data_IF_932073377020
#
_entry.id   IF_932073377020
#
_cell.length_a   1.000
_cell.length_b   1.000
_cell.length_c   1.000
_cell.angle_alpha   90.00
_cell.angle_beta   90.00
_cell.angle_gamma   90.00
#
_symmetry.space_group_name_H-M   'P 1'
#
loop_
_entity.id
_entity.type
_entity.pdbx_description
1 polymer ?
#
# COMPACT_ATOMS: atom_id res chain seq x y z
N UNK A 1 -0.75 4.73 16.12
CA UNK A 1 -1.96 4.21 15.53
C UNK A 1 -3.10 5.39 15.51
N UNK A 2 -3.43 6.03 14.76
CA UNK A 2 -4.41 7.19 14.81
C UNK A 2 -6.08 6.33 14.66
N UNK A 3 -7.06 7.21 14.81
CA UNK A 3 -8.38 6.09 15.15
C UNK A 3 -8.81 6.36 13.69
N UNK A 4 -8.15 6.59 12.47
CA UNK A 4 -8.44 6.40 11.19
C UNK A 4 -7.84 5.05 10.86
N UNK A 5 -6.41 5.06 11.03
CA UNK A 5 -6.01 3.43 11.06
C UNK A 5 -6.16 2.39 11.58
N UNK A 6 -7.31 2.08 12.85
CA UNK A 6 -8.04 1.46 13.81
C UNK A 6 -9.32 1.03 12.64
N UNK A 7 -9.72 1.85 11.39
CA UNK A 7 -10.71 1.22 10.72
C UNK A 7 -10.81 0.18 10.12
N UNK A 8 -11.88 -0.95 10.10
CA UNK A 8 -13.32 -0.62 11.01
C UNK A 8 -13.75 -0.98 12.70
N UNK A 9 -12.18 -1.20 13.01
CA UNK A 9 -12.56 -1.71 14.37
C UNK A 9 -13.05 -1.15 15.03
N UNK A 10 -13.71 -1.40 17.30
CA UNK A 10 -13.23 -0.85 17.56
C UNK A 10 -12.53 -0.18 18.32
N UNK A 11 -11.83 0.94 18.87
CA UNK A 11 -11.06 1.05 20.07
C UNK A 11 -12.09 1.64 21.54
N UNK A 12 -11.30 0.38 22.51
CA UNK A 12 -11.66 1.49 23.85
C UNK A 12 -10.53 2.82 24.51
N UNK A 13 -11.06 3.30 25.58
CA UNK A 13 -10.26 4.47 26.06
C UNK A 13 -8.82 4.16 26.17
N UNK A 14 -8.57 3.12 27.05
CA UNK A 14 -7.46 2.41 27.19
C UNK A 14 -6.72 2.17 26.32
N UNK A 15 -7.17 1.43 24.75
CA UNK A 15 -6.79 1.82 23.35
C UNK A 15 -6.10 2.71 23.43
N UNK A 16 -7.05 3.88 23.34
CA UNK A 16 -6.48 5.23 22.65
C UNK A 16 -5.38 6.08 23.23
N UNK A 17 -5.38 5.49 24.65
CA UNK A 17 -4.52 6.26 25.98
C UNK A 17 -3.26 5.35 25.58
N UNK A 18 -3.47 4.25 25.18
CA UNK A 18 -1.83 3.32 24.94
C UNK A 18 -1.45 3.79 23.93
N UNK A 19 -2.19 4.06 22.59
CA UNK A 19 -1.83 4.37 21.44
C UNK A 19 -1.43 5.08 20.93
N UNK A 20 -1.99 6.62 21.15
CA UNK A 20 -1.77 7.95 21.50
C UNK A 20 -0.72 8.65 22.23
N UNK A 21 -0.31 7.46 22.93
CA UNK A 21 0.74 7.87 24.28
C UNK A 21 0.17 9.16 24.88
N UNK A 22 -1.04 9.11 25.25
CA UNK A 22 -1.97 10.44 25.84
C UNK A 22 -1.74 10.23 27.32
N UNK A 23 -1.36 10.99 28.12
CA UNK A 23 -1.71 10.58 29.98
C UNK A 23 -2.57 11.34 30.14
N UNK A 24 -3.57 12.41 28.87
CA UNK A 24 -4.59 13.12 30.14
C UNK A 24 -5.95 12.67 29.04
N UNK A 25 -6.63 11.80 29.92
CA UNK A 25 -7.71 10.69 30.00
C UNK A 25 -8.91 11.93 29.48
N UNK A 26 -9.06 12.87 30.30
CA UNK A 26 -9.88 14.10 30.60
C UNK A 26 -10.00 15.17 28.79
N UNK A 27 -8.31 15.29 28.48
CA UNK A 27 -8.63 16.29 27.30
C UNK A 27 -9.02 15.12 26.14
N UNK A 28 -8.03 13.91 26.03
CA UNK A 28 -8.47 12.51 25.31
C UNK A 28 -10.37 12.57 24.84
N UNK A 29 -11.22 12.60 26.31
CA UNK A 29 -12.54 12.36 26.41
C UNK A 29 -13.23 13.81 25.32
N UNK A 30 -12.73 14.71 25.75
CA UNK A 30 -13.17 16.03 25.35
C UNK A 30 -12.88 16.14 23.94
N UNK A 31 -11.79 15.91 23.37
CA UNK A 31 -11.64 15.57 21.70
C UNK A 31 -12.30 14.33 21.19
N UNK A 32 -12.70 13.53 21.56
CA UNK A 32 -13.52 12.23 21.21
C UNK A 32 -14.86 12.80 21.46
N UNK A 33 -15.27 13.65 22.12
CA UNK A 33 -17.03 13.79 22.27
C UNK A 33 -17.04 15.23 20.89
N UNK A 34 -15.79 15.98 20.58
CA UNK A 34 -16.02 16.82 19.74
C UNK A 34 -16.09 16.01 18.33
N UNK A 35 -15.26 15.20 18.06
CA UNK A 35 -15.26 14.17 16.59
C UNK A 35 -16.42 13.66 16.65
N UNK A 36 -17.34 13.10 17.94
CA UNK A 36 -18.88 12.33 17.64
C UNK A 36 -19.86 13.64 17.40
N UNK A 37 -19.87 14.28 18.16
CA UNK A 37 -20.30 15.82 17.57
C UNK A 37 -20.32 16.20 16.18
N UNK A 38 -19.27 16.10 15.42
CA UNK A 38 -18.90 16.38 14.21
C UNK A 38 -19.18 15.15 13.18
N UNK A 39 -19.80 14.00 13.99
CA UNK A 39 -20.16 12.44 13.25
C UNK A 39 -19.13 11.88 12.75
N UNK A 40 -18.05 12.27 13.19
CA UNK A 40 -16.97 11.73 12.74
C UNK A 40 -16.65 10.44 13.23
N UNK A 41 -16.73 10.20 14.11
CA UNK A 41 -16.82 8.92 15.17
C UNK A 41 -18.27 8.50 15.90
N UNK A 42 -18.32 7.02 16.69
CA UNK A 42 -19.40 6.98 16.97
C UNK A 42 -19.55 6.04 18.15
N UNK A 43 -20.03 6.10 19.80
CA UNK A 43 -19.60 5.14 20.51
C UNK A 43 -20.62 3.66 20.01
N UNK A 44 -20.00 2.72 20.82
CA UNK A 44 -20.20 1.54 20.55
C UNK A 44 -20.09 0.89 21.75
N UNK A 45 -21.13 -0.11 22.42
CA UNK A 45 -20.94 -0.64 23.46
C UNK A 45 -20.07 -1.61 23.47
N UNK A 46 -18.79 -2.32 24.20
CA UNK A 46 -18.32 -2.98 24.24
C UNK A 46 -18.84 -4.58 25.02
N UNK A 47 -18.20 -5.41 24.18
CA UNK A 47 -18.83 -7.07 25.21
C UNK A 47 -17.53 -7.23 25.77
N UNK A 48 -18.19 -8.88 26.47
CA UNK A 48 -17.39 -9.62 26.72
C UNK A 48 -16.51 -9.27 27.95
N UNK A 49 -15.30 -8.79 28.18
CA UNK A 49 -14.53 -8.53 29.75
C UNK A 49 -14.48 -7.00 30.09
N UNK A 50 -15.36 -6.22 28.64
CA UNK A 50 -15.90 -4.98 28.84
C UNK A 50 -17.25 -4.17 28.86
N UNK A 51 -18.03 -5.40 29.04
CA UNK A 51 -19.54 -5.18 29.21
C UNK A 51 -19.91 -3.59 30.09
N UNK A 52 -20.67 -2.88 29.35
CA UNK A 52 -20.40 -1.48 30.49
C UNK A 52 -20.20 -0.45 30.16
N UNK A 53 -18.93 -0.62 29.26
CA UNK A 53 -17.78 0.41 29.31
C UNK A 53 -18.52 0.33 27.32
N UNK A 54 -18.09 1.69 26.63
CA UNK A 54 -18.21 2.57 25.39
C UNK A 54 -16.73 2.27 24.87
N UNK A 55 -16.42 1.80 23.27
CA UNK A 55 -15.52 2.31 22.64
C UNK A 55 -15.68 3.46 21.25
N UNK A 56 -14.76 3.63 21.01
CA UNK A 56 -15.37 4.72 19.99
C UNK A 56 -14.51 4.37 18.58
N UNK A 57 -15.81 4.55 17.39
CA UNK A 57 -15.29 3.64 16.04
C UNK A 57 -15.39 5.27 14.84
N UNK A 58 -14.25 4.83 13.92
CA UNK A 58 -14.40 6.01 12.66
C UNK A 58 -15.85 5.44 12.03
N UNK A 59 -16.42 6.54 11.88
CA UNK A 59 -17.72 6.81 10.97
C UNK A 59 -17.33 6.93 9.55
N UNK A 60 -17.48 5.78 8.34
CA UNK A 60 -17.07 7.10 6.76
C UNK A 60 -18.40 6.88 6.48
N UNK A 61 -18.15 8.21 5.83
CA UNK A 61 -19.42 8.99 5.58
C UNK A 61 -18.99 8.74 3.57
N UNK A 62 -18.90 7.64 3.30
CA UNK A 62 -19.05 7.47 1.78
C UNK A 62 -19.80 8.17 0.86
N UNK A 63 -20.02 9.37 0.59
CA UNK A 63 -20.63 10.06 -0.24
C UNK A 63 -20.81 8.48 -1.42
N UNK A 64 -22.70 8.83 -1.56
CA UNK A 64 -23.23 8.30 -2.57
C UNK A 64 -22.89 6.25 -2.76
N UNK A 65 -22.49 5.90 -1.40
CA UNK A 65 -21.88 4.39 -1.00
C UNK A 65 -23.11 3.65 -0.51
N UNK A 66 -23.39 2.76 -1.03
CA UNK A 66 -24.81 1.61 -0.03
C UNK A 66 -23.26 1.12 0.91
N UNK A 67 -23.27 1.23 2.26
CA UNK A 67 -22.88 0.37 3.19
C UNK A 67 -24.03 -0.31 3.51
N UNK A 68 -23.21 -1.61 3.86
CA UNK A 68 -24.29 -2.53 4.43
C UNK A 68 -23.66 -3.34 5.67
N UNK A 69 -23.91 -3.39 6.89
CA UNK A 69 -23.69 -4.27 8.08
C UNK A 69 -23.96 -5.56 8.10
N UNK A 70 -23.12 -6.58 8.17
CA UNK A 70 -23.44 -7.50 7.89
C UNK A 70 -23.07 -8.42 9.25
N UNK A 71 -24.43 -9.25 9.61
CA UNK A 71 -24.91 -10.12 11.05
C UNK A 71 -24.18 -11.69 10.67
N UNK A 72 -23.53 -12.29 11.41
CA UNK A 72 -22.87 -13.63 11.14
C UNK A 72 -21.44 -13.89 10.50
N UNK A 73 -21.24 -15.40 10.36
CA UNK A 73 -19.91 -16.02 9.97
C UNK A 73 -20.22 -16.27 8.04
N UNK A 74 -20.98 -16.45 7.88
CA UNK A 74 -21.04 -17.23 6.45
C UNK A 74 -21.24 -16.25 5.71
N UNK A 75 -21.68 -15.19 5.80
CA UNK A 75 -22.45 -13.81 4.77
C UNK A 75 -21.46 -13.74 3.58
N UNK A 76 -20.07 -13.75 3.54
CA UNK A 76 -19.03 -13.68 2.68
C UNK A 76 -19.00 -14.34 1.76
N UNK A 77 -19.32 -15.53 1.65
CA UNK A 77 -19.60 -17.20 1.08
C UNK A 77 -21.31 -17.00 0.53
N UNK A 78 -22.05 -15.96 0.89
CA UNK A 78 -23.41 -15.53 0.50
C UNK A 78 -23.35 -14.28 -0.65
N UNK A 79 -22.54 -13.76 -0.38
CA UNK A 79 -22.30 -12.57 -1.56
C UNK A 79 -21.34 -13.02 -2.89
N UNK A 80 -19.82 -14.28 -2.27
CA UNK A 80 -19.44 -14.87 -3.12
C UNK A 80 -19.96 -15.46 -4.09
N UNK A 81 -21.53 -16.00 -4.17
CA UNK A 81 -21.97 -16.53 -5.06
C UNK A 81 -22.82 -16.16 -6.11
N UNK A 82 -22.82 -14.80 -5.61
CA UNK A 82 -23.71 -14.10 -7.04
C UNK A 82 -22.96 -12.69 -7.65
N UNK A 83 -22.10 -12.27 -6.47
CA UNK A 83 -21.02 -10.96 -7.50
C UNK A 83 -19.73 -12.09 -7.73
N UNK A 84 -19.38 -12.59 -7.62
CA UNK A 84 -17.90 -13.45 -8.17
C UNK A 84 -16.77 -12.29 -8.68
N UNK A 85 -15.95 -11.62 -7.80
CA UNK A 85 -15.12 -11.06 -8.44
C UNK A 85 -13.89 -11.88 -8.60
N UNK A 86 -13.39 -11.12 -9.76
CA UNK A 86 -11.99 -12.11 -10.21
C UNK A 86 -10.78 -11.38 -9.88
N UNK A 87 -10.88 -10.18 -9.14
CA UNK A 87 -9.68 -9.08 -8.91
C UNK A 87 -9.49 -8.95 -7.46
N UNK A 88 -8.68 -8.83 -6.52
CA UNK A 88 -8.99 -8.93 -5.26
C UNK A 88 -7.63 -7.79 -5.18
N UNK A 89 -8.31 -6.43 -4.20
CA UNK A 89 -7.49 -5.37 -3.73
C UNK A 89 -7.13 -5.20 -2.48
N UNK A 90 -5.73 -5.46 -1.75
CA UNK A 90 -5.57 -5.17 -0.19
C UNK A 90 -4.95 -3.89 -0.35
N UNK A 91 -5.59 -3.40 0.82
CA UNK A 91 -4.78 -1.85 1.63
C UNK A 91 -4.66 -2.34 2.82
N UNK A 92 -4.08 -1.45 3.39
CA UNK A 92 -3.63 -0.94 4.85
C UNK A 92 -4.19 0.23 5.90
N UNK A 93 -3.99 1.13 4.90
CA UNK A 93 -4.43 2.85 5.61
C UNK A 93 -5.86 2.78 5.29
N UNK A 94 -6.39 3.68 6.19
CA UNK A 94 -7.90 4.04 5.38
C UNK A 94 -8.01 5.58 4.26
N UNK A 95 -6.28 5.94 4.20
CA UNK A 95 -6.64 6.98 2.57
C UNK A 95 -6.73 5.76 1.43
N UNK A 96 -5.53 4.64 1.96
CA UNK A 96 -5.12 3.56 0.68
C UNK A 96 -6.55 3.18 0.36
N UNK A 97 -7.41 2.64 1.18
CA UNK A 97 -8.68 2.36 0.91
C UNK A 97 -9.69 3.18 0.48
N UNK A 98 -9.73 4.49 0.52
CA UNK A 98 -10.79 5.70 0.02
C UNK A 98 -10.00 6.05 -1.36
N UNK A 99 -8.70 5.69 -1.61
CA UNK A 99 -8.25 5.85 -3.11
C UNK A 99 -8.65 4.87 -3.99
N UNK A 100 -8.73 3.76 -3.51
CA UNK A 100 -9.24 2.47 -4.24
C UNK A 100 -10.44 2.55 -4.30
N UNK A 101 -11.48 2.68 -3.47
CA UNK A 101 -12.68 2.70 -3.27
C UNK A 101 -13.18 3.32 -4.75
N UNK A 102 -12.55 5.25 -4.54
CA UNK A 102 -12.51 6.23 -5.74
C UNK A 102 -12.29 5.84 -6.90
N UNK A 103 -11.81 4.22 -7.37
CA UNK A 103 -11.55 3.80 -8.54
C UNK A 103 -12.75 3.22 -9.32
N UNK A 104 -13.65 2.42 -8.37
CA UNK A 104 -14.49 1.53 -8.32
C UNK A 104 -16.14 2.46 -8.63
N UNK A 105 -16.53 2.21 -9.52
CA UNK A 105 -18.47 2.04 -9.60
C UNK A 105 -18.60 1.24 -9.59
N UNK A 106 -20.26 1.23 -9.59
CA UNK A 106 -21.49 0.83 -9.12
C UNK A 106 -21.14 -0.29 -7.55
N UNK A 107 -20.71 0.37 -6.41
CA UNK A 107 -19.81 -0.03 -5.54
C UNK A 107 -20.78 -0.34 -3.87
N UNK A 108 -20.90 -1.61 -3.35
CA UNK A 108 -21.59 -1.74 -2.04
C UNK A 108 -20.41 -2.17 -0.98
N UNK A 109 -20.11 -1.49 -0.20
CA UNK A 109 -19.05 -1.58 1.36
C UNK A 109 -20.00 -2.37 2.15
N UNK A 110 -18.93 -3.30 2.44
CA UNK A 110 -19.91 -4.55 3.85
C UNK A 110 -18.78 -4.22 4.70
N UNK A 111 -19.42 -4.36 5.94
CA UNK A 111 -18.82 -4.28 7.48
C UNK A 111 -19.31 -5.04 8.37
N UNK A 112 -18.73 -5.86 8.45
CA UNK A 112 -18.59 -6.60 9.70
C UNK A 112 -17.80 -6.80 10.69
N UNK A 113 -18.51 -5.90 11.75
CA UNK A 113 -18.36 -5.42 13.15
C UNK A 113 -18.33 -6.35 14.29
N UNK A 114 -17.22 -6.44 14.62
CA UNK A 114 -17.06 -7.07 16.26
C UNK A 114 -16.94 -6.34 17.44
N UNK A 115 -17.20 -6.64 18.28
CA UNK A 115 -16.85 -5.83 19.52
C UNK A 115 -15.76 -6.82 20.24
N UNK A 116 -15.52 -8.15 20.01
CA UNK A 116 -14.76 -8.61 20.51
C UNK A 116 -13.72 -9.46 19.44
N UNK A 117 -12.34 -9.14 18.96
CA UNK A 117 -11.39 -9.65 17.66
C UNK A 117 -11.41 -8.89 16.78
N UNK A 118 -11.24 -9.01 15.24
CA UNK A 118 -11.18 -8.16 14.50
C UNK A 118 -12.51 -7.84 13.74
N UNK A 119 -12.49 -6.79 13.27
CA UNK A 119 -13.73 -6.24 12.07
C UNK A 119 -13.31 -6.65 10.79
N UNK A 120 -14.30 -6.68 9.88
CA UNK A 120 -13.39 -6.87 8.54
C UNK A 120 -14.59 -5.69 8.26
N UNK A 121 -13.85 -5.36 6.18
CA UNK A 121 -14.35 -4.23 5.49
C UNK A 121 -14.05 -4.90 4.26
N UNK A 122 -15.04 -5.31 3.68
CA UNK A 122 -14.43 -5.20 2.13
C UNK A 122 -15.34 -4.53 1.08
N UNK A 123 -14.92 -4.38 -0.12
CA UNK A 123 -16.06 -3.20 -1.10
C UNK A 123 -16.07 -4.09 -2.18
N UNK A 124 -17.23 -4.73 -2.96
CA UNK A 124 -17.38 -5.23 -3.96
C UNK A 124 -18.10 -3.99 -5.11
N UNK A 125 -17.00 -3.91 -6.17
CA UNK A 125 -17.63 -2.93 -7.23
C UNK A 125 -17.31 -3.28 -8.64
N UNK A 126 -16.88 -2.35 -9.70
CA UNK A 126 -16.25 -2.51 -11.20
C UNK A 126 -15.27 -2.00 -11.36
N UNK A 127 -14.63 -2.15 -12.12
CA UNK A 127 -13.37 -1.24 -12.24
C UNK A 127 -13.55 -1.27 -14.34
N UNK A 128 -13.66 -0.52 -15.00
CA UNK A 128 -14.52 -0.86 -16.12
C UNK A 128 -14.98 -2.25 -15.95
N UNK A 129 -14.60 -3.08 -17.06
CA UNK A 129 -15.69 -4.47 -17.11
C UNK A 129 -15.21 -4.81 -16.32
N UNK A 130 -14.12 -4.95 -15.09
CA UNK A 130 -13.66 -6.00 -14.34
C UNK A 130 -14.80 -5.66 -12.64
N UNK A 131 -15.08 -7.04 -12.40
CA UNK A 131 -15.48 -6.99 -11.10
C UNK A 131 -14.54 -7.16 -9.64
N UNK A 132 -14.77 -6.56 -9.09
CA UNK A 132 -13.18 -6.77 -8.16
C UNK A 132 -13.86 -6.38 -6.85
N UNK A 133 -13.14 -6.50 -5.83
CA UNK A 133 -12.75 -6.84 -4.24
C UNK A 133 -11.80 -6.11 -3.64
N UNK A 134 -12.11 -5.00 -3.06
CA UNK A 134 -11.45 -4.34 -1.96
C UNK A 134 -11.22 -4.79 -0.58
N UNK A 135 -10.53 -4.28 0.46
CA UNK A 135 -10.35 -4.68 1.51
C UNK A 135 -9.26 -3.99 2.03
N UNK A 136 -9.62 -3.40 3.33
CA UNK A 136 -8.68 -2.52 4.40
C UNK A 136 -7.98 -3.38 5.58
N UNK A 137 -6.74 -3.94 5.37
CA UNK A 137 -6.47 -4.81 6.67
C UNK A 137 -6.37 -4.07 7.70
N UNK A 138 -6.72 -4.44 8.58
CA UNK A 138 -6.75 -3.82 10.35
C UNK A 138 -5.33 -3.27 10.80
N UNK A 139 -4.49 -4.13 10.68
CA UNK A 139 -2.98 -4.21 10.81
C UNK A 139 -2.17 -4.92 10.25
N UNK A 140 -1.06 -4.10 10.05
CA UNK A 140 0.12 -5.02 9.49
C UNK A 140 1.56 -4.62 10.03
N UNK A 141 2.41 -5.61 10.26
CA UNK A 141 3.54 -5.43 10.52
C UNK A 141 4.17 -7.08 11.23
N UNK A 142 5.31 -6.83 11.72
CA UNK A 142 5.97 -8.25 12.44
C UNK A 142 5.19 -8.47 13.88
N UNK A 143 4.35 -7.32 14.40
CA UNK A 143 4.03 -8.31 15.42
C UNK A 143 3.21 -9.55 15.44
N UNK A 144 2.95 -10.18 15.95
CA UNK A 144 2.33 -11.80 16.03
C UNK A 144 1.13 -11.59 15.76
N UNK A 145 0.13 -10.22 16.36
CA UNK A 145 -0.64 -9.96 16.10
C UNK A 145 -1.08 -9.75 14.91
N UNK A 146 -0.24 -8.79 14.79
CA UNK A 146 -0.39 -8.34 13.00
C UNK A 146 -0.36 -9.29 12.04
N UNK A 147 0.90 -10.01 12.28
CA UNK A 147 0.92 -11.13 11.32
C UNK A 147 -0.34 -11.54 11.17
N UNK A 148 -0.93 -12.55 12.44
CA UNK A 148 -1.94 -13.20 12.54
C UNK A 148 -3.63 -12.79 11.99
N UNK A 149 -3.23 -11.38 11.90
CA UNK A 149 -4.70 -10.61 11.52
C UNK A 149 -4.70 -10.71 9.90
N UNK A 150 -3.48 -9.93 9.60
CA UNK A 150 -3.21 -9.61 8.09
C UNK A 150 -3.28 -10.87 7.04
N UNK A 151 -2.21 -11.84 7.49
CA UNK A 151 -2.71 -13.45 7.19
C UNK A 151 -4.06 -13.99 6.94
N UNK A 152 -5.06 -14.03 7.95
CA UNK A 152 -5.82 -14.69 8.53
C UNK A 152 -7.10 -13.87 7.64
N UNK A 153 -7.21 -12.75 7.41
CA UNK A 153 -8.09 -12.08 6.83
C UNK A 153 -7.81 -12.29 5.08
N UNK A 154 -6.83 -12.26 5.02
CA UNK A 154 -6.31 -12.63 3.62
C UNK A 154 -6.49 -13.86 3.03
N UNK A 155 -6.62 -14.82 3.90
CA UNK A 155 -6.86 -15.93 4.02
C UNK A 155 -8.46 -16.43 3.69
N UNK A 156 -8.96 -15.69 4.27
CA UNK A 156 -10.31 -15.53 4.73
C UNK A 156 -10.91 -14.85 3.34
N UNK A 157 -10.46 -13.87 2.72
CA UNK A 157 -11.20 -13.07 2.10
C UNK A 157 -10.43 -14.45 -0.02
N UNK A 158 -9.56 -14.44 0.38
CA UNK A 158 -9.42 -15.30 -1.03
C UNK A 158 -10.13 -16.78 -0.96
N UNK A 159 -10.53 -17.26 0.48
CA UNK A 159 -10.83 -18.35 0.40
C UNK A 159 -12.73 -18.47 -0.01
N UNK A 160 -12.93 -17.52 0.16
CA UNK A 160 -14.50 -16.77 0.31
C UNK A 160 -15.00 -16.85 -1.19
N UNK A 161 -14.04 -16.07 -1.64
CA UNK A 161 -14.10 -15.69 -3.32
C UNK A 161 -13.26 -16.26 -4.46
N UNK A 162 -13.50 -17.85 -4.58
CA UNK A 162 -12.62 -18.94 -5.23
C UNK A 162 -12.22 -18.10 -6.79
N UNK A 163 -13.14 -16.82 -6.72
CA UNK A 163 -13.11 -16.45 -8.87
C UNK A 163 -12.00 -15.69 -8.98
N UNK A 164 -11.34 -14.99 -7.69
CA UNK A 164 -10.34 -14.29 -7.60
C UNK A 164 -8.88 -14.74 -8.49
N UNK A 165 -8.60 -14.34 -9.75
CA UNK A 165 -7.18 -14.35 -10.01
C UNK A 165 -5.68 -13.61 -10.25
N UNK A 166 -6.37 -12.06 -10.22
CA UNK A 166 -5.44 -11.17 -9.82
C UNK A 166 -5.28 -10.65 -8.41
N UNK A 167 -4.62 -10.65 -7.77
CA UNK A 167 -4.26 -9.88 -6.42
C UNK A 167 -3.54 -8.43 -6.51
N UNK A 168 -3.84 -6.93 -6.23
CA UNK A 168 -2.99 -5.93 -6.06
C UNK A 168 -3.03 -5.47 -4.79
N UNK A 169 -1.78 -5.73 -4.51
CA UNK A 169 -1.03 -4.83 -3.14
C UNK A 169 -1.29 -3.04 -3.26
N UNK A 170 -2.00 -2.99 -2.82
CA UNK A 170 -1.93 -1.13 -3.00
C UNK A 170 -1.66 -0.21 -2.08
N UNK A 171 -1.21 0.97 -1.74
CA UNK A 171 -0.59 1.58 -0.46
C UNK A 171 -0.01 2.33 -1.05
N UNK A 172 0.92 3.12 0.32
CA UNK A 172 1.99 3.92 0.71
C UNK A 172 2.60 3.15 0.98
N UNK A 173 4.25 3.66 0.18
CA UNK A 173 5.84 3.23 0.49
C UNK A 173 6.48 4.44 0.77
N UNK A 174 7.81 3.97 1.45
CA UNK A 174 8.93 4.84 1.77
C UNK A 174 9.88 5.03 0.89
N UNK A 175 10.35 5.72 -0.14
CA UNK A 175 11.27 5.76 -1.07
C UNK A 175 12.85 5.50 -0.70
N UNK A 176 13.45 5.03 -1.23
CA UNK A 176 15.28 4.55 -1.27
C UNK A 176 15.73 5.97 -1.39
N UNK A 177 16.27 6.59 -1.14
CA UNK A 177 17.02 7.85 -1.85
C UNK A 177 17.96 7.73 -2.78
N UNK A 178 18.15 7.68 -4.06
CA UNK A 178 19.05 6.78 -4.72
C UNK A 178 19.79 8.71 -5.53
N UNK A 179 20.64 9.55 -4.48
CA UNK A 179 20.35 11.14 -4.47
C UNK A 179 21.66 10.93 -6.18
N UNK A 180 22.32 9.80 -6.49
CA UNK A 180 22.91 9.78 -7.96
C UNK A 180 22.53 8.75 -8.58
N UNK A 181 21.27 8.48 -8.73
CA UNK A 181 20.75 7.51 -9.73
C UNK A 181 19.44 7.82 -10.17
N UNK A 182 19.31 9.19 -10.80
CA UNK A 182 17.57 9.63 -11.29
C UNK A 182 16.97 8.18 -11.41
N UNK A 183 17.50 7.41 -12.25
CA UNK A 183 16.23 6.27 -13.09
C UNK A 183 16.24 5.64 -11.56
N UNK A 184 16.25 5.06 -10.51
CA UNK A 184 15.80 4.55 -9.15
C UNK A 184 15.51 5.53 -8.27
N UNK A 185 15.65 7.21 -8.11
CA UNK A 185 15.37 7.99 -7.42
C UNK A 185 13.95 8.30 -7.52
N UNK A 186 12.81 7.51 -6.47
CA UNK A 186 11.32 8.41 -6.49
C UNK A 186 11.21 9.43 -5.47
N UNK A 187 10.63 10.00 -6.37
CA UNK A 187 10.05 11.67 -5.45
C UNK A 187 8.37 11.82 -5.07
N UNK A 188 8.64 12.16 -3.88
CA UNK A 188 7.19 12.50 -3.33
C UNK A 188 6.23 12.24 -4.12
N UNK A 189 4.82 11.53 -3.69
CA UNK A 189 3.67 11.14 -5.01
C UNK A 189 4.22 11.04 -6.12
N UNK A 190 5.41 10.12 -6.42
CA UNK A 190 5.96 9.07 -7.40
C UNK A 190 5.13 7.49 -7.15
N UNK A 191 5.52 6.89 -8.33
CA UNK A 191 4.70 5.44 -8.08
C UNK A 191 5.68 4.75 -8.10
N UNK A 192 5.85 3.43 -7.38
CA UNK A 192 6.62 2.11 -7.43
C UNK A 192 6.08 0.88 -7.48
N UNK A 193 5.82 0.50 -8.23
CA UNK A 193 5.57 -0.74 -8.96
C UNK A 193 6.35 -2.02 -8.74
N UNK A 194 6.10 -3.10 -7.95
CA UNK A 194 6.79 -3.91 -7.55
C UNK A 194 7.29 -5.34 -8.93
N UNK A 195 8.53 -4.77 -9.42
CA UNK A 195 9.05 -6.17 -10.66
C UNK A 195 10.30 -6.25 -9.93
N UNK A 196 10.99 -7.28 -11.30
CA UNK A 196 12.56 -8.11 -10.37
C UNK A 196 13.60 -7.49 -10.32
N UNK A 197 14.33 -6.82 -9.04
CA UNK A 197 15.54 -6.36 -9.63
C UNK A 197 16.84 -6.19 -10.66
N UNK A 198 16.89 -5.45 -11.70
CA UNK A 198 18.00 -5.49 -12.32
C UNK A 198 19.40 -4.60 -12.06
N UNK A 199 20.26 -5.25 -12.41
CA UNK A 199 21.35 -4.59 -12.50
C UNK A 199 21.68 -3.76 -13.84
N UNK A 200 22.14 -3.03 -13.65
CA UNK A 200 21.89 -1.70 -14.75
C UNK A 200 23.09 -2.29 -15.85
N UNK A 201 22.14 -2.57 -17.19
CA UNK A 201 23.19 -3.55 -18.36
C UNK A 201 22.19 -3.83 -19.04
N UNK A 202 22.53 -3.26 -20.54
CA UNK A 202 21.85 -2.84 -21.62
C UNK A 202 20.29 -2.90 -21.94
N UNK A 203 20.51 -1.74 -22.64
CA UNK A 203 19.43 -1.09 -23.97
C UNK A 203 17.81 -1.67 -23.30
N UNK A 204 17.40 -0.55 -22.52
CA UNK A 204 16.20 -0.42 -22.52
C UNK A 204 15.20 1.06 -22.54
N UNK A 205 14.05 0.71 -22.78
CA UNK A 205 13.72 2.21 -22.88
C UNK A 205 13.94 3.16 -22.67
N UNK A 206 13.54 4.25 -22.60
CA UNK A 206 14.63 5.87 -22.24
C UNK A 206 13.01 5.90 -20.36
N UNK A 207 12.30 5.54 -20.32
CA UNK A 207 10.99 5.39 -19.10
C UNK A 207 10.97 3.85 -18.30
N UNK A 208 11.41 2.82 -19.10
CA UNK A 208 10.91 1.98 -18.50
C UNK A 208 11.36 0.64 -19.39
N UNK A 209 11.94 -0.41 -18.77
CA UNK A 209 13.39 -1.43 -19.65
C UNK A 209 11.98 -2.42 -19.97
N UNK A 210 12.02 -2.29 -21.43
CA UNK A 210 11.34 -3.84 -22.32
C UNK A 210 11.72 -4.74 -21.42
N UNK A 211 11.15 -5.94 -21.18
CA UNK A 211 11.38 -7.04 -20.86
C UNK A 211 11.37 -8.41 -21.95
N UNK A 212 12.02 -8.29 -22.33
CA UNK A 212 13.08 -8.93 -23.61
C UNK A 212 13.81 -10.32 -22.86
N UNK A 213 13.42 -11.54 -22.34
CA UNK A 213 13.94 -12.47 -22.05
C UNK A 213 14.42 -13.33 -20.88
N UNK A 214 14.16 -14.70 -21.21
CA UNK A 214 14.74 -16.05 -20.52
C UNK A 214 14.87 -16.03 -19.08
N UNK A 215 13.61 -16.50 -18.74
CA UNK A 215 13.82 -17.16 -16.96
C UNK A 215 14.94 -17.92 -16.71
N UNK A 216 15.76 -17.39 -16.14
CA UNK A 216 16.73 -18.31 -14.71
C UNK A 216 16.79 -18.29 -13.52
N UNK A 217 16.86 -19.25 -13.39
CA UNK A 217 16.16 -19.97 -11.89
C UNK A 217 17.16 -19.26 -10.65
N UNK A 218 18.09 -18.64 -11.15
CA UNK A 218 19.39 -18.10 -10.12
C UNK A 218 18.81 -16.95 -9.20
N UNK A 219 18.30 -16.68 -8.05
CA UNK A 219 18.13 -15.39 -7.05
C UNK A 219 17.98 -14.24 -7.52
N UNK A 220 17.33 -13.91 -8.66
CA UNK A 220 17.24 -12.92 -9.42
C UNK A 220 15.67 -12.32 -9.66
N UNK A 221 15.26 -13.12 -9.26
CA UNK A 221 13.95 -13.11 -9.37
C UNK A 221 12.55 -12.29 -8.48
N UNK A 222 12.84 -11.69 -7.97
CA UNK A 222 11.86 -11.38 -6.22
C UNK A 222 11.49 -9.75 -6.64
N UNK A 223 10.23 -9.76 -6.46
CA UNK A 223 9.63 -8.50 -6.84
C UNK A 223 9.85 -7.60 -5.39
N UNK A 224 9.50 -8.65 -4.21
CA UNK A 224 9.52 -8.13 -2.81
C UNK A 224 10.28 -8.54 -1.49
N UNK A 225 11.12 -8.59 -0.96
CA UNK A 225 12.38 -9.40 -0.26
C UNK A 225 12.12 -8.39 1.41
N UNK A 226 11.55 -9.48 2.07
CA UNK A 226 11.57 -9.52 3.31
C UNK A 226 12.71 -9.18 4.53
N UNK A 227 13.12 -8.76 5.39
CA UNK A 227 14.56 -9.43 6.34
C UNK A 227 13.67 -9.61 7.46
N UNK A 228 13.61 -11.28 7.66
CA UNK A 228 13.15 -11.61 8.80
C UNK A 228 14.24 -11.21 10.18
N UNK A 229 15.13 -11.65 10.19
CA UNK A 229 16.18 -11.13 11.37
C UNK A 229 17.42 -10.69 10.72
N UNK A 230 18.00 -11.02 11.76
CA UNK A 230 20.01 -10.85 11.19
C UNK A 230 20.27 -11.96 12.27
N UNK A 231 21.67 -12.34 11.62
CA UNK A 231 22.59 -13.19 12.11
C UNK A 231 23.86 -11.72 12.53
N UNK A 232 24.04 -12.03 13.88
CA UNK A 232 25.40 -11.04 13.97
C UNK A 232 26.85 -12.02 13.69
N UNK A 233 27.51 -11.54 13.27
CA UNK A 233 28.87 -12.09 12.86
C UNK A 233 29.52 -12.74 14.79
N UNK A 234 30.15 -13.54 14.25
CA UNK A 234 30.90 -14.06 15.69
C UNK A 234 31.80 -13.01 15.96
N UNK A 235 32.22 -12.76 17.75
CA UNK A 235 32.81 -12.25 18.39
C UNK A 235 34.34 -12.19 17.86
N UNK A 236 34.49 -13.14 17.67
CA UNK A 236 36.05 -13.47 16.76
C UNK A 236 36.31 -13.14 15.95
N UNK A 237 35.30 -12.82 14.84
CA UNK A 237 35.64 -12.77 12.84
C UNK A 237 36.51 -11.47 12.86
N UNK A 238 37.54 -11.41 12.41
CA UNK A 238 38.39 -10.81 11.62
C UNK A 238 37.61 -10.20 10.30
N UNK A 239 36.98 -10.32 9.38
CA UNK A 239 36.70 -9.96 8.18
C UNK A 239 35.48 -9.79 8.02
N UNK A 240 34.46 -10.52 8.75
CA UNK A 240 33.13 -10.09 8.60
C UNK A 240 32.62 -9.41 9.88
N UNK A 241 32.14 -7.80 9.69
CA UNK A 241 32.20 -7.04 10.76
C UNK A 241 30.64 -6.50 10.69
N UNK A 242 29.78 -6.71 9.09
CA UNK A 242 28.54 -6.74 8.95
C UNK A 242 27.08 -7.71 9.30
N UNK A 243 26.06 -7.41 9.46
CA UNK A 243 25.43 -8.85 10.10
C UNK A 243 24.44 -9.44 8.81
N UNK A 244 24.37 -10.44 8.39
CA UNK A 244 23.74 -11.61 7.41
C UNK A 244 22.16 -11.54 8.10
N UNK A 245 21.78 -10.99 6.13
CA UNK A 245 19.90 -10.56 6.88
C UNK A 245 19.72 -12.06 6.38
N UNK A 246 18.80 -12.82 7.17
CA UNK A 246 17.73 -13.80 6.86
C UNK A 246 16.50 -13.55 6.29
N UNK A 247 16.66 -13.80 5.03
CA UNK A 247 15.81 -13.28 3.88
C UNK A 247 14.09 -14.51 3.30
N UNK A 248 12.97 -13.99 3.21
CA UNK A 248 12.00 -14.07 2.69
C UNK A 248 12.03 -13.39 1.15
N UNK A 249 12.25 -14.10 0.14
CA UNK A 249 11.57 -13.41 -1.29
C UNK A 249 10.35 -14.07 -1.73
N UNK A 250 10.24 -13.15 -2.72
CA UNK A 250 8.35 -13.04 -3.25
C UNK A 250 8.64 -12.99 -4.98
N UNK A 251 7.86 -13.78 -5.85
CA UNK A 251 8.11 -13.58 -6.69
C UNK A 251 6.65 -14.06 -7.51
N UNK A 252 6.31 -12.90 -8.22
CA UNK A 252 4.80 -13.16 -9.11
C UNK A 252 5.50 -14.51 -10.47
N UNK A 253 4.38 -15.37 -10.20
CA UNK A 253 5.18 -16.28 -11.46
C UNK A 253 3.90 -16.04 -12.82
N UNK A 254 2.66 -15.38 -12.72
CA UNK A 254 2.18 -14.50 -13.89
C UNK A 254 2.22 -13.72 -14.09
N UNK A 255 2.83 -13.58 -15.56
CA UNK A 255 3.19 -12.13 -16.18
C UNK A 255 2.03 -11.40 -16.32
N UNK A 256 1.19 -11.74 -16.65
CA UNK A 256 -0.18 -10.99 -16.60
C UNK A 256 -0.20 -9.61 -16.44
N UNK A 257 0.08 -9.64 -15.00
CA UNK A 257 0.07 -7.98 -14.46
C UNK A 257 1.17 -6.98 -15.31
N UNK A 258 2.37 -7.81 -15.04
CA UNK A 258 3.48 -6.87 -15.90
C UNK A 258 3.50 -6.54 -16.99
N UNK A 259 2.46 -7.54 -17.78
CA UNK A 259 2.48 -7.30 -19.25
C UNK A 259 1.75 -6.28 -19.27
N UNK A 260 0.48 -6.17 -18.22
CA UNK A 260 -0.12 -4.82 -18.71
C UNK A 260 0.41 -3.67 -18.19
N UNK A 261 0.73 -3.37 -16.98
CA UNK A 261 2.14 -2.56 -16.58
C UNK A 261 2.71 -1.86 -17.99
N UNK A 262 3.23 -2.66 -18.65
CA UNK A 262 4.17 -2.52 -19.77
C UNK A 262 3.28 -1.64 -20.75
N UNK A 263 2.21 -1.91 -20.99
CA UNK A 263 1.39 -1.68 -22.38
C UNK A 263 0.56 -0.45 -21.92
N UNK A 264 0.14 -0.04 -20.61
CA UNK A 264 0.36 1.17 -19.82
C UNK A 264 1.58 2.50 -19.84
N UNK A 265 2.62 1.98 -20.24
CA UNK A 265 4.01 2.44 -19.92
C UNK A 265 4.39 2.82 -21.49
N UNK A 266 4.50 1.64 -22.33
CA UNK A 266 4.50 1.75 -23.88
C UNK A 266 3.82 3.02 -24.30
N UNK A 267 2.01 3.07 -23.97
CA UNK A 267 1.59 4.42 -24.40
C UNK A 267 1.32 5.81 -23.89
N UNK A 268 2.30 5.43 -22.49
CA UNK A 268 2.50 6.89 -21.97
C UNK A 268 3.76 7.67 -22.97
N UNK A 269 4.57 6.39 -23.02
CA UNK A 269 6.32 7.02 -23.78
C UNK A 269 5.68 7.07 -25.32
N UNK A 270 4.45 7.00 -25.62
CA UNK A 270 4.13 6.91 -26.93
C UNK A 270 3.55 8.37 -27.12
N UNK A 271 2.87 9.07 -25.78
CA UNK A 271 2.16 10.10 -25.89
C UNK A 271 1.79 10.40 -24.31
N UNK A 272 3.12 11.37 -24.24
CA UNK A 272 3.42 11.39 -22.51
C UNK A 272 2.36 13.05 -21.79
N UNK A 273 1.89 13.40 -23.26
CA UNK A 273 0.97 14.28 -22.86
C UNK A 273 -0.44 13.61 -22.66
N UNK A 274 -0.70 12.55 -23.13
CA UNK A 274 -1.74 11.86 -22.39
C UNK A 274 -1.65 10.42 -21.41
N UNK A 275 -1.19 11.07 -20.07
CA UNK A 275 -0.82 10.60 -18.97
C UNK A 275 -2.03 9.68 -18.38
N UNK A 276 -2.50 8.27 -18.60
CA UNK A 276 -3.69 8.02 -18.04
C UNK A 276 -4.15 8.01 -16.53
N UNK A 277 -3.21 7.81 -15.93
CA UNK A 277 -3.00 7.16 -14.32
C UNK A 277 -3.22 9.06 -14.09
N UNK A 278 -2.69 10.01 -14.45
CA UNK A 278 -3.30 11.13 -14.22
C UNK A 278 -4.39 12.01 -14.64
N UNK A 279 -5.06 11.75 -15.25
CA UNK A 279 -6.26 11.84 -16.09
C UNK A 279 -7.32 11.53 -14.84
N UNK A 280 -6.63 9.35 -14.46
CA UNK A 280 -7.83 9.47 -13.72
C UNK A 280 -7.60 9.76 -12.04
N UNK A 281 -6.58 10.12 -11.79
CA UNK A 281 -6.26 10.85 -10.62
C UNK A 281 -6.77 12.20 -10.41
N UNK A 282 -6.84 12.88 -11.23
CA UNK A 282 -7.75 14.01 -11.61
C UNK A 282 -9.27 13.88 -11.39
N UNK A 283 -9.61 13.14 -12.11
CA UNK A 283 -10.67 13.15 -12.43
C UNK A 283 -11.35 12.59 -10.81
N UNK A 284 -10.68 11.65 -10.18
CA UNK A 284 -10.53 11.17 -8.72
C UNK A 284 -10.86 12.72 -7.39
N UNK A 285 -9.66 13.02 -7.79
CA UNK A 285 -9.67 14.55 -7.22
C UNK A 285 -10.93 15.26 -7.01
N UNK A 286 -11.98 15.26 -8.17
CA UNK A 286 -13.26 15.74 -7.81
C UNK A 286 -14.24 15.24 -7.23
N UNK A 287 -14.15 14.01 -6.99
CA UNK A 287 -14.79 13.54 -6.33
C UNK A 287 -14.34 13.11 -4.79
N UNK A 288 -13.57 12.61 -4.43
CA UNK A 288 -12.77 12.99 -2.87
C UNK A 288 -12.08 14.32 -2.87
N UNK A 289 -12.81 14.90 -1.81
CA UNK A 289 -12.08 16.45 -1.24
C UNK A 289 -13.14 17.10 -1.19
N UNK A 290 -14.70 16.96 -1.30
CA UNK A 290 -15.65 17.93 -0.36
C UNK A 290 -15.11 18.49 0.69
N UNK A 291 -15.43 19.77 1.37
CA UNK A 291 -15.67 20.62 2.33
C UNK A 291 -15.50 19.97 3.25
N UNK A 292 -16.59 18.84 3.65
CA UNK A 292 -16.68 17.75 4.66
C UNK A 292 -15.73 16.58 4.29
N UNK A 293 -14.60 16.61 3.82
CA UNK A 293 -13.90 15.25 3.66
C UNK A 293 -13.20 15.62 4.23
N UNK A 294 -12.53 14.66 5.65
CA UNK A 294 -11.25 14.86 6.85
C UNK A 294 -10.02 14.63 5.87
N UNK A 295 -10.10 13.80 4.95
CA UNK A 295 -8.88 13.39 4.31
C UNK A 295 -8.22 14.17 3.12
N UNK A 296 -7.10 14.80 2.91
CA UNK A 296 -7.15 15.85 1.95
C UNK A 296 -6.14 15.08 0.88
N UNK A 297 -6.79 14.90 -0.18
CA UNK A 297 -5.71 13.49 -1.48
C UNK A 297 -5.32 14.84 -2.30
N UNK A 298 -5.27 16.24 -2.80
CA UNK A 298 -5.14 17.04 -3.07
C UNK A 298 -3.32 17.37 -2.81
N UNK A 299 -2.59 17.31 -3.77
CA UNK A 299 -1.03 17.42 -4.13
C UNK A 299 -0.63 18.33 -3.01
N UNK A 300 0.80 17.53 -1.89
CA UNK A 300 1.12 18.78 -1.06
C UNK A 300 1.88 19.36 -1.81
N UNK A 301 2.30 20.78 -1.35
CA UNK A 301 3.57 21.68 -1.73
C UNK A 301 4.47 20.87 -2.13
N UNK A 302 5.20 21.53 -3.48
CA UNK A 302 6.46 20.50 -3.82
C UNK A 302 7.17 21.38 -2.91
N UNK A 303 7.63 22.22 -2.13
CA UNK A 303 8.49 22.66 -1.07
C UNK A 303 8.30 21.91 0.53
N UNK A 304 7.35 20.85 0.09
CA UNK A 304 7.29 19.97 1.44
C UNK A 304 8.08 18.57 1.17
N UNK A 305 8.39 18.46 -0.41
CA UNK A 305 9.37 17.34 -0.97
C UNK A 305 10.70 17.47 -0.92
N UNK A 306 10.93 16.58 0.37
CA UNK A 306 12.36 17.47 1.14
C UNK A 306 13.31 15.72 1.55
N UNK A 307 14.44 15.75 0.52
CA UNK A 307 15.60 14.95 1.15
C UNK A 307 15.77 15.31 2.41
N UNK A 308 16.25 14.41 2.95
CA UNK A 308 17.42 14.43 4.39
C UNK A 308 18.51 13.78 4.28
N UNK A 309 19.41 14.05 4.54
CA UNK A 309 20.93 13.42 4.72
C UNK A 309 21.14 13.55 6.24
N UNK A 310 20.90 12.29 7.02
CA UNK A 310 21.78 11.92 8.68
C UNK A 310 23.17 11.85 7.93
N UNK A 311 24.22 12.81 8.52
CA UNK A 311 25.73 13.22 8.85
C UNK A 311 25.93 12.08 10.50
N UNK A 312 25.47 12.67 11.37
CA UNK A 312 25.51 11.89 12.80
C UNK A 312 24.64 12.01 13.27
N UNK A 313 24.21 11.53 14.64
CA UNK A 313 23.21 12.07 15.65
C UNK A 313 22.83 13.23 15.50
N UNK A 314 21.75 13.61 15.35
CA UNK A 314 20.98 15.07 15.17
C UNK A 314 20.70 16.07 14.51
N UNK A 315 22.12 15.79 13.58
CA UNK A 315 22.16 16.58 12.50
C UNK A 315 21.43 16.47 11.17
N UNK A 316 20.82 16.58 10.35
CA UNK A 316 20.31 16.54 9.39
C UNK A 316 20.62 17.84 8.33
N UNK A 317 20.83 17.69 6.82
CA UNK A 317 20.63 18.09 5.84
C UNK A 317 19.56 18.27 4.95
N UNK A 318 19.01 19.16 4.04
CA UNK A 318 18.19 18.80 3.06
C UNK A 318 19.06 19.26 1.93
N UNK A 319 19.03 17.77 1.05
CA UNK A 319 19.65 17.45 0.13
C UNK A 319 18.34 17.43 -1.08
N UNK A 320 19.50 18.44 -2.37
CA UNK A 320 18.19 18.23 -3.49
C UNK A 320 18.39 17.17 -4.30
N UNK A 321 16.81 16.50 -4.57
CA UNK A 321 16.88 15.23 -5.64
C UNK A 321 18.26 15.77 -7.05
N UNK A 322 17.89 14.48 -7.50
CA UNK A 322 18.53 14.36 -8.83
C UNK A 322 17.65 15.16 -9.82
N UNK A 323 18.79 16.15 -10.35
CA UNK A 323 17.95 16.59 -11.96
C UNK A 323 17.50 15.42 -13.30
N UNK A 324 16.13 15.91 -13.96
CA UNK A 324 15.79 14.87 -14.56
C UNK A 324 17.05 14.86 -15.96
N UNK A 325 17.26 14.62 -16.58
CA UNK A 325 18.01 14.87 -17.82
C UNK A 325 17.39 15.02 -18.88
N UNK A 326 17.44 16.03 -19.34
CA UNK A 326 17.43 16.69 -20.73
C UNK A 326 16.61 16.37 -21.82
N UNK A 327 16.81 14.77 -21.98
CA UNK A 327 16.45 14.22 -22.88
C UNK A 327 15.26 13.23 -22.25
N UNK A 328 15.30 13.13 -21.12
CA UNK A 328 14.14 12.96 -20.38
C UNK A 328 12.90 13.39 -19.82
N UNK A 329 13.21 14.86 -19.92
CA UNK A 329 12.33 15.96 -19.36
C UNK A 329 10.94 15.63 -19.65
N UNK A 330 10.51 15.37 -21.03
CA UNK A 330 9.10 15.15 -21.60
C UNK A 330 8.34 14.09 -20.63
N UNK A 331 8.85 13.28 -20.31
CA UNK A 331 8.69 11.78 -19.59
C UNK A 331 8.17 12.24 -17.86
N UNK A 332 8.93 13.41 -17.77
CA UNK A 332 8.51 13.74 -16.03
C UNK A 332 8.00 14.99 -16.07
N UNK A 333 6.53 15.37 -16.54
CA UNK A 333 6.07 16.85 -16.86
C UNK A 333 5.85 17.24 -14.91
N UNK A 334 6.17 18.70 -14.67
CA UNK A 334 5.73 18.80 -12.95
C UNK A 334 4.22 18.50 -12.82
N UNK A 335 4.20 18.24 -11.97
CA UNK A 335 2.97 17.60 -10.85
C UNK A 335 2.22 16.05 -11.37
N UNK A 336 2.80 15.49 -12.36
CA UNK A 336 1.96 14.07 -12.55
C UNK A 336 3.38 13.20 -12.18
N UNK A 337 2.85 12.28 -11.03
CA UNK A 337 3.36 11.04 -10.71
C UNK A 337 4.05 10.30 -11.84
N UNK A 338 5.62 10.16 -11.52
CA UNK A 338 6.18 8.97 -12.30
C UNK A 338 6.20 8.06 -11.59
N UNK A 339 6.08 6.99 -12.84
CA UNK A 339 6.28 4.99 -12.21
C UNK A 339 7.43 5.26 -12.49
N UNK A 340 7.65 3.75 -11.28
CA UNK A 340 9.55 3.33 -11.26
C UNK A 340 8.90 1.89 -11.09
N UNK A 341 9.77 0.57 -11.68
CA UNK A 341 9.51 -0.39 -11.91
C UNK A 341 10.76 -0.91 -10.87
N UNK A 342 10.62 -1.89 -9.89
CA UNK A 342 11.72 -2.03 -8.99
C UNK A 342 11.14 -3.15 -7.50
N UNK A 343 12.14 -3.41 -7.16
CA UNK A 343 11.44 -4.59 -6.18
C UNK A 343 11.75 -3.39 -5.15
N UNK A 344 11.00 -4.42 -4.15
CA UNK A 344 10.45 -4.06 -2.57
C UNK A 344 11.22 -4.74 -1.35
N UNK A 345 11.24 -3.75 -0.77
CA UNK A 345 11.77 -4.22 0.71
C UNK A 345 10.77 -3.82 2.06
N UNK A 346 11.12 -5.03 3.03
CA UNK A 346 10.51 -4.68 4.49
C UNK A 346 11.73 -5.43 5.38
N UNK A 347 11.16 -5.10 6.93
CA UNK A 347 11.19 -6.15 7.79
C UNK A 347 12.17 -5.06 8.77
N UNK A 348 11.47 -5.45 10.18
CA UNK A 348 12.07 -4.24 11.24
C UNK A 348 13.56 -4.01 11.37
N UNK A 349 14.07 -5.07 11.05
CA UNK A 349 15.58 -5.26 11.70
C UNK A 349 16.43 -4.01 10.75
N UNK A 350 16.17 -3.94 9.46
CA UNK A 350 16.38 -3.13 8.51
C UNK A 350 15.38 -2.03 8.55
N UNK A 351 14.62 -1.53 8.75
CA UNK A 351 13.83 -0.40 8.70
C UNK A 351 13.89 0.52 10.26
N UNK A 352 14.67 -0.33 11.69
CA UNK A 352 14.88 0.38 12.52
C UNK A 352 16.34 0.97 12.81
N UNK A 353 17.18 0.36 11.73
CA UNK A 353 18.35 1.39 11.79
C UNK A 353 18.72 1.82 9.90
N UNK A 354 18.98 3.20 10.11
CA UNK A 354 19.65 3.75 9.22
C UNK A 354 20.69 3.34 8.27
N UNK A 355 21.69 2.23 9.18
CA UNK A 355 22.52 1.92 8.27
C UNK A 355 22.69 0.38 7.85
N UNK A 356 21.85 -0.20 8.30
CA UNK A 356 21.30 -1.19 7.71
C UNK A 356 20.11 -1.10 6.93
N UNK A 357 19.50 -0.09 6.81
CA UNK A 357 19.02 0.32 6.06
C UNK A 357 19.12 0.27 4.90
N UNK A 358 20.12 1.51 4.56
CA UNK A 358 21.23 1.73 3.59
C UNK A 358 21.46 0.56 2.76
N UNK A 359 22.19 -0.25 3.71
CA UNK A 359 23.00 -1.13 3.33
C UNK A 359 22.08 -2.55 2.55
N UNK A 360 21.08 -2.84 3.05
CA UNK A 360 19.71 -3.94 2.89
C UNK A 360 19.19 -3.21 1.38
N UNK A 361 18.82 -2.17 1.51
CA UNK A 361 18.79 -1.31 -0.01
C UNK A 361 19.77 -1.60 -0.57
N UNK A 362 20.86 -1.45 -0.85
CA UNK A 362 21.81 -1.50 -1.76
C UNK A 362 22.40 -2.84 -2.43
N UNK A 363 22.23 -3.75 -1.18
CA UNK A 363 22.87 -5.10 -1.41
C UNK A 363 21.28 -5.77 -2.13
N UNK A 364 20.33 -5.41 -2.41
CA UNK A 364 18.99 -5.81 -3.10
C UNK A 364 18.25 -5.12 -4.16
N UNK A 365 19.29 -3.84 -4.18
CA UNK A 365 18.60 -2.77 -5.15
C UNK A 365 17.23 -2.48 -5.51
N UNK A 366 16.90 -2.32 -3.79
CA UNK A 366 15.63 -1.69 -3.26
C UNK A 366 14.95 -0.80 -4.05
N UNK A 367 13.81 0.06 -4.55
CA UNK A 367 13.62 1.17 -4.91
C UNK A 367 12.60 1.76 -3.54
N UNK A 368 11.83 1.11 -2.82
CA UNK A 368 11.16 1.45 -2.04
C UNK A 368 11.13 0.71 -0.70
N UNK A 369 10.66 1.05 0.30
CA UNK A 369 10.03 0.07 1.50
C UNK A 369 8.75 0.55 1.90
N UNK A 370 8.27 -1.16 2.34
CA UNK A 370 6.69 -1.12 2.44
C UNK A 370 6.63 -1.55 3.97
N UNK A 371 5.18 -1.90 4.26
CA UNK A 371 4.54 -2.26 6.08
C UNK A 371 4.50 -3.10 6.07
N UNK A 372 5.62 -4.35 5.71
CA UNK A 372 5.81 -5.38 6.00
C UNK A 372 4.42 -6.32 5.86
N UNK A 373 4.48 -6.36 4.36
CA UNK A 373 3.42 -7.47 3.65
C UNK A 373 3.83 -9.20 3.48
N UNK A 374 4.76 -9.38 3.92
CA UNK A 374 5.35 -10.79 3.78
C UNK A 374 3.93 -11.92 4.49
N UNK A 375 3.29 -11.75 5.41
CA UNK A 375 2.44 -12.91 5.51
C UNK A 375 0.92 -12.66 4.56
N UNK A 376 0.77 -11.81 4.11
CA UNK A 376 -0.42 -11.52 2.96
C UNK A 376 0.43 -11.73 2.03
N UNK A 377 1.76 -11.88 1.68
CA UNK A 377 2.02 -12.27 0.51
C UNK A 377 2.34 -14.11 0.53
N UNK A 378 2.17 -14.57 2.19
CA UNK A 378 2.55 -15.90 2.23
C UNK A 378 1.47 -16.39 1.87
N UNK A 379 -0.49 -15.68 2.23
CA UNK A 379 -1.66 -15.82 1.96
C UNK A 379 -1.94 -16.19 0.99
N UNK A 380 -1.58 -14.94 -0.32
CA UNK A 380 -1.77 -15.08 -1.29
C UNK A 380 -1.62 -16.31 -1.56
N UNK A 381 0.06 -16.47 -1.98
CA UNK A 381 0.63 -17.83 -2.63
C UNK A 381 0.10 -19.21 -1.96
N UNK A 382 -0.09 -19.40 -0.93
CA UNK A 382 -0.61 -20.02 0.05
C UNK A 382 -2.38 -20.45 -0.73
N UNK A 383 -3.28 -19.59 -1.34
CA UNK A 383 -4.29 -19.96 -2.08
C UNK A 383 -4.08 -20.25 -3.48
N UNK A 384 -2.86 -20.46 -3.49
CA UNK A 384 -2.08 -21.06 -4.98
C UNK A 384 -2.63 -19.77 -6.47
N UNK A 385 -2.66 -18.42 -5.48
CA UNK A 385 -2.56 -17.16 -6.90
C UNK A 385 -1.19 -16.81 -6.77
N UNK A 386 -0.77 -16.80 -8.44
CA UNK A 386 0.09 -16.63 -8.88
C UNK A 386 0.36 -15.16 -9.66
N UNK A 387 -0.99 -14.69 -9.66
CA UNK A 387 -0.58 -13.51 -10.11
C UNK A 387 -0.94 -12.58 -9.49
N UNK A 388 0.00 -11.50 -8.84
CA UNK A 388 0.13 -10.34 -7.97
C UNK A 388 0.73 -9.10 -8.00
N UNK A 389 0.65 -8.36 -7.77
CA UNK A 389 1.55 -7.02 -7.49
C UNK A 389 1.55 -6.27 -6.48
N UNK A 390 2.72 -5.57 -6.39
CA UNK A 390 2.56 -4.59 -5.40
C UNK A 390 2.73 -3.21 -5.82
N UNK A 391 1.95 -2.43 -5.60
CA UNK A 391 1.94 -0.79 -6.41
C UNK A 391 1.99 0.25 -4.99
N UNK A 392 3.04 0.83 -4.81
CA UNK A 392 3.28 2.12 -3.81
C UNK A 392 3.31 3.47 -4.33
N UNK A 393 2.38 4.10 -3.75
CA UNK A 393 2.70 5.75 -3.63
C UNK A 393 4.00 5.82 -2.83
N UNK A 394 4.71 6.56 -3.19
CA UNK A 394 5.90 7.47 -2.44
C UNK A 394 5.45 8.14 -1.40
N UNK A 395 5.13 7.97 -0.26
CA UNK A 395 4.91 8.95 0.57
C UNK A 395 5.64 9.60 2.20
N UNK A 396 6.55 9.00 2.15
CA UNK A 396 7.95 9.62 2.80
C UNK A 396 9.45 8.75 2.16
N UNK A 397 10.37 9.32 2.85
CA UNK A 397 12.07 8.84 2.63
C UNK A 397 12.42 7.53 3.67
N UNK A 398 11.78 7.35 4.47
CA UNK A 398 12.03 6.46 5.72
C UNK A 398 12.82 7.32 6.59
N UNK A 399 14.05 7.63 5.83
CA UNK A 399 14.42 8.46 6.79
C UNK A 399 14.27 9.50 7.24
N UNK A 400 13.55 9.36 8.80
CA UNK A 400 11.92 10.60 9.48
C UNK A 400 11.01 10.37 8.50
N UNK A 401 10.48 9.64 9.09
CA UNK A 401 8.62 9.69 8.87
C UNK A 401 8.15 10.61 9.13
N UNK A 402 8.34 12.48 8.79
CA UNK A 402 7.86 13.42 8.75
C UNK A 402 6.97 13.90 7.93
N UNK A 403 5.72 13.83 9.15
CA UNK A 403 3.87 13.98 8.78
C UNK A 403 3.26 13.15 7.79
N UNK A 404 2.09 12.73 7.69
CA UNK A 404 1.35 12.07 7.14
C UNK A 404 0.82 12.75 5.83
N UNK A 405 1.03 14.04 5.80
CA UNK A 405 0.70 14.95 4.65
C UNK A 405 0.73 14.52 3.37
N UNK A 406 1.45 13.25 3.33
CA UNK A 406 1.61 13.01 1.45
C UNK A 406 0.90 11.93 1.25
N UNK A 407 0.55 10.50 2.48
CA UNK A 407 -0.21 9.37 2.32
C UNK A 407 -1.27 9.72 1.37
N UNK A 408 -2.42 10.51 1.98
CA UNK A 408 -3.49 10.32 0.56
C UNK A 408 -3.11 10.90 -0.53
N UNK A 409 -2.39 11.74 -1.16
CA UNK A 409 -2.20 12.13 -2.61
C UNK A 409 -1.44 10.68 -3.05
N UNK A 410 0.04 10.46 -2.22
CA UNK A 410 0.35 8.90 -3.08
C UNK A 410 -0.49 7.61 -3.06
N UNK A 411 -1.16 7.54 -2.40
CA UNK A 411 -2.08 6.33 -1.91
C UNK A 411 -3.21 6.48 -3.64
N UNK A 412 -3.13 7.98 -3.45
CA UNK A 412 -4.35 8.07 -4.60
C UNK A 412 -3.77 8.09 -6.15
N UNK A 413 -2.29 8.51 -6.35
CA UNK A 413 -1.38 8.09 -7.20
C UNK A 413 -1.52 6.55 -7.80
N UNK A 414 -1.30 5.65 -6.72
CA UNK A 414 -0.90 4.53 -6.94
C UNK A 414 -2.21 3.84 -6.75
N UNK A 415 -3.41 4.32 -6.45
CA UNK A 415 -4.36 3.39 -6.96
C UNK A 415 -5.37 3.96 -8.60
N UNK A 416 -4.94 5.32 -8.92
CA UNK A 416 -4.75 5.97 -10.19
C UNK A 416 -3.95 5.16 -11.44
N UNK A 417 -3.04 4.69 -10.78
CA UNK A 417 -2.19 3.60 -11.33
C UNK A 417 -2.56 2.29 -11.71
N UNK A 418 -3.14 1.46 -10.36
CA UNK A 418 -3.94 0.27 -10.21
C UNK A 418 -5.46 0.32 -11.56
N UNK A 419 -6.06 1.37 -11.36
CA UNK A 419 -7.41 1.67 -12.42
C UNK A 419 -6.78 1.39 -14.00
N UNK A 420 -5.27 1.96 -14.51
CA UNK A 420 -5.19 1.83 -15.49
C UNK A 420 -4.21 0.58 -16.00
N UNK A 421 -3.90 -0.33 -15.03
CA UNK A 421 -3.46 -1.74 -15.42
C UNK A 421 -4.81 -2.12 -15.24
N UNK A 422 -5.82 -1.86 -14.48
CA UNK A 422 -6.88 -3.20 -14.74
C UNK A 422 -7.65 -3.03 -15.81
N UNK A 423 -7.85 -2.07 -16.18
CA UNK A 423 -7.74 -1.59 -17.40
C UNK A 423 -7.25 -2.21 -19.03
N UNK A 424 -6.34 -2.81 -18.62
CA UNK A 424 -5.34 -3.69 -19.77
C UNK A 424 -5.88 -4.85 -19.49
N UNK A 425 -6.61 -5.50 -18.46
CA UNK A 425 -6.33 -6.93 -18.34
C UNK A 425 -7.51 -7.54 -19.62
N UNK A 426 -7.18 -8.26 -19.94
CA UNK A 426 -8.20 -9.29 -21.30
C UNK A 426 -9.28 -9.92 -19.92
N UNK A 427 -10.63 -9.31 -20.11
CA UNK A 427 -12.18 -10.36 -19.89
C UNK A 427 -11.72 -11.47 -20.22
N UNK A 428 -11.91 -12.11 -19.41
CA UNK A 428 -12.22 -13.55 -18.49
C UNK A 428 -13.26 -13.82 -18.37
N UNK A 429 -13.71 -14.67 -19.47
CA UNK A 429 -15.15 -15.53 -19.39
C UNK A 429 -15.07 -16.36 -18.05
N UNK A 430 -16.24 -16.00 -17.21
CA UNK A 430 -16.30 -16.96 -15.91
C UNK A 430 -17.08 -18.02 -17.17
N UNK A 431 -16.45 -19.18 -16.84
CA UNK A 431 -17.26 -20.52 -17.05
C UNK A 431 -18.65 -20.62 -16.36
N UNK A 432 -19.69 -20.66 -17.49
CA UNK A 432 -20.93 -20.88 -16.41
C UNK A 432 -21.93 -20.27 -17.00
N UNK A 433 -22.12 -19.31 -18.24
CA UNK A 433 -23.21 -18.57 -18.82
C UNK A 433 -23.43 -19.25 -20.44
#
# INVERSE_FOLDING_TARGET
MRLEEAYPNVLSMDDLIRILECDNRALLQVQLNELVDRDLIQLVPLEGKHVGQFGFRRKIHLQNHVVREMKGANHMQQVSTSEKPTIAIITNLLCEKLAVDAMMEQKTTFVRYKSEGESHVYTIGNIGPHKVISTKLPMVGRELQAKISSGSITTRLLGAFQAVQHVFLVGVGGSVPHVYEFEKHSRLGDIVVSAVARSSGLHSSAIHNHTNHSVSNDVGDSIYIYCDRLIEPPEDAVDMKTPRFVLRKYAARDPTLLSCVEKVLDRFEAAPEKCEWDQILKSALTVLGGEDDPIDFARPSPDTDKLKLKINEGVTFDIKHPDVPEELARFYPPGVPAVRLGCMGSGRPVTDNDALMSDFAKEHHLLCYDAEYDQVLESVMGNGLDSFILIRGIADYMEGRQGTQWQPYAALAAASFMKSIILQLPLIPINGD
#
